data_IF_206863253987
#
_entry.id   IF_206863253987
#
_cell.length_a   1.000
_cell.length_b   1.000
_cell.length_c   1.000
_cell.angle_alpha   90.00
_cell.angle_beta   90.00
_cell.angle_gamma   90.00
#
_symmetry.space_group_name_H-M   'P 1'
#
loop_
_entity.id
_entity.type
_entity.pdbx_description
1 polymer ?
#
# COMPACT_ATOMS: atom_id res chain seq x y z
N UNK A 1 1.60 5.17 -29.34
CA UNK A 1 1.65 4.95 -27.71
C UNK A 1 2.17 3.53 -27.10
N UNK A 2 3.12 3.52 -26.43
CA UNK A 2 3.29 2.73 -25.50
C UNK A 2 2.97 3.18 -23.93
N UNK A 3 2.45 2.26 -22.94
CA UNK A 3 1.79 2.60 -21.60
C UNK A 3 2.86 1.92 -20.62
N UNK A 4 3.82 3.07 -20.12
CA UNK A 4 5.09 2.03 -19.36
C UNK A 4 5.60 3.68 -18.44
N UNK A 5 5.19 3.30 -17.72
CA UNK A 5 6.29 4.69 -16.93
C UNK A 5 6.23 3.38 -15.48
N UNK A 6 7.31 2.68 -15.23
CA UNK A 6 7.69 2.65 -13.60
C UNK A 6 8.11 3.64 -13.78
N UNK A 7 7.33 4.28 -12.31
CA UNK A 7 7.97 5.05 -10.69
C UNK A 7 9.02 6.04 -10.77
N UNK A 8 8.63 7.14 -11.30
CA UNK A 8 9.05 8.41 -11.31
C UNK A 8 10.26 8.95 -10.06
N UNK A 9 10.24 8.06 -8.99
CA UNK A 9 10.77 8.22 -7.76
C UNK A 9 12.73 8.18 -8.02
N UNK A 10 13.23 7.13 -8.80
CA UNK A 10 14.26 7.39 -8.78
C UNK A 10 15.09 8.54 -9.00
N UNK A 11 14.73 9.89 -8.95
CA UNK A 11 15.06 10.71 -9.65
C UNK A 11 15.70 11.93 -8.35
N UNK A 12 14.83 11.39 -7.50
CA UNK A 12 15.19 12.27 -6.19
C UNK A 12 15.97 11.32 -5.01
N UNK A 13 17.07 11.55 -5.10
CA UNK A 13 18.31 10.46 -3.65
C UNK A 13 18.31 11.67 -2.70
N UNK A 14 17.55 11.76 -2.04
CA UNK A 14 17.70 12.40 -0.36
C UNK A 14 17.77 10.86 0.43
N UNK A 15 18.51 11.44 1.76
CA UNK A 15 18.12 10.17 2.73
C UNK A 15 16.89 10.07 3.26
N UNK A 16 16.23 10.94 3.63
CA UNK A 16 15.02 10.63 3.69
C UNK A 16 13.85 10.12 2.95
N UNK A 17 14.21 9.61 1.58
CA UNK A 17 13.01 9.22 1.09
C UNK A 17 14.11 7.37 1.09
N UNK A 18 15.36 7.39 0.73
CA UNK A 18 15.79 6.28 0.58
C UNK A 18 15.15 5.14 2.74
N UNK A 19 15.19 5.97 3.17
CA UNK A 19 14.99 5.50 4.84
C UNK A 19 13.13 5.51 4.36
N UNK A 20 12.63 6.11 4.05
CA UNK A 20 11.25 5.83 3.84
C UNK A 20 10.94 4.77 2.69
N UNK A 21 11.44 4.53 1.81
CA UNK A 21 11.63 2.82 0.93
C UNK A 21 11.70 1.63 1.45
N UNK A 22 13.07 2.11 2.30
CA UNK A 22 13.32 0.74 3.34
C UNK A 22 12.57 0.41 4.82
N UNK A 23 11.60 1.34 5.24
CA UNK A 23 10.58 0.50 6.23
C UNK A 23 9.84 0.83 5.72
N UNK A 24 8.72 0.92 4.36
CA UNK A 24 7.83 0.56 3.80
C UNK A 24 8.18 -0.87 3.28
N UNK A 25 9.24 -1.18 2.72
CA UNK A 25 9.70 -2.89 2.17
C UNK A 25 9.48 -3.47 3.53
N UNK A 26 10.23 -3.32 4.84
CA UNK A 26 10.35 -3.93 5.99
C UNK A 26 8.76 -4.01 6.54
N UNK A 27 7.78 -2.71 6.26
CA UNK A 27 6.00 -3.40 6.63
C UNK A 27 5.79 -4.35 5.53
N UNK A 28 5.90 -4.08 4.19
CA UNK A 28 5.07 -5.13 3.22
C UNK A 28 5.77 -6.61 3.43
N UNK A 29 6.80 -6.56 3.79
CA UNK A 29 7.44 -7.99 4.57
C UNK A 29 6.74 -8.66 5.82
N UNK A 30 6.58 -7.37 6.98
CA UNK A 30 5.94 -8.15 7.67
C UNK A 30 4.11 -8.29 7.77
N UNK A 31 3.86 -7.78 6.64
CA UNK A 31 2.36 -7.52 5.95
C UNK A 31 2.41 -8.85 5.53
N UNK A 32 3.19 -9.43 4.93
CA UNK A 32 3.63 -10.95 3.76
C UNK A 32 3.18 -12.40 4.73
N UNK A 33 4.12 -12.05 5.84
CA UNK A 33 4.11 -12.65 7.18
C UNK A 33 3.23 -13.24 7.72
N UNK A 34 2.17 -12.00 8.16
CA UNK A 34 1.02 -11.80 9.10
C UNK A 34 0.24 -10.97 8.08
N UNK A 35 -0.79 -12.12 6.79
CA UNK A 35 -1.62 -10.98 6.00
C UNK A 35 -3.01 -10.70 7.04
N UNK A 36 -2.87 -11.03 7.83
CA UNK A 36 -4.02 -10.82 8.73
C UNK A 36 -3.66 -9.44 9.78
N UNK A 37 -2.70 -9.20 10.09
CA UNK A 37 -2.79 -8.10 10.78
C UNK A 37 -3.19 -6.94 10.74
N UNK A 38 -3.65 -6.30 9.65
CA UNK A 38 -4.94 -5.47 9.38
C UNK A 38 -5.62 -5.74 9.42
N UNK A 39 -6.64 -4.24 9.60
CA UNK A 39 -8.48 -5.17 9.79
C UNK A 39 -8.74 -4.85 8.02
N UNK A 40 -9.45 -6.44 7.84
CA UNK A 40 -10.44 -6.22 6.60
C UNK A 40 -11.91 -5.11 7.11
N UNK A 41 -12.27 -4.88 5.93
CA UNK A 41 -13.13 -3.81 5.66
C UNK A 41 -14.05 -5.05 4.22
N UNK A 42 -14.78 -5.28 4.50
CA UNK A 42 -15.73 -6.01 4.02
C UNK A 42 -16.75 -5.59 3.35
N UNK A 43 -16.83 -3.98 3.69
CA UNK A 43 -17.91 -2.71 3.25
C UNK A 43 -16.83 -2.69 1.79
N UNK A 44 -15.52 -2.91 1.27
CA UNK A 44 -15.09 -2.60 -0.11
C UNK A 44 -15.25 -3.85 -0.59
N UNK A 45 -15.91 -3.96 -2.30
CA UNK A 45 -16.36 -4.94 -3.12
C UNK A 45 -14.79 -5.30 -3.86
N UNK A 46 -13.69 -6.10 -3.80
CA UNK A 46 -13.46 -7.30 -3.10
C UNK A 46 -12.75 -6.97 -1.82
N UNK A 47 -13.24 -7.32 -0.43
CA UNK A 47 -12.68 -6.84 0.74
C UNK A 47 -11.08 -6.71 0.49
N UNK A 48 -10.80 -5.71 0.90
CA UNK A 48 -9.54 -5.26 1.30
C UNK A 48 -9.18 -4.56 2.76
N UNK A 49 -7.68 -4.60 3.46
CA UNK A 49 -7.22 -4.44 4.29
C UNK A 49 -6.36 -3.57 3.96
N UNK A 50 -6.31 -2.39 5.02
CA UNK A 50 -5.90 -1.05 5.06
C UNK A 50 -4.85 -0.93 6.59
N UNK A 51 -3.59 -1.03 6.32
CA UNK A 51 -2.71 -0.71 7.44
C UNK A 51 -2.42 0.75 7.26
N UNK A 52 -2.07 1.51 7.90
CA UNK A 52 -1.20 2.73 7.92
C UNK A 52 0.09 3.10 8.12
N UNK A 53 0.82 3.94 7.13
CA UNK A 53 2.32 4.05 7.31
C UNK A 53 2.59 5.53 7.12
N UNK A 54 2.78 5.91 8.37
CA UNK A 54 3.38 7.36 8.42
C UNK A 54 2.20 7.94 7.79
N UNK A 55 2.69 8.58 6.64
CA UNK A 55 1.18 9.67 5.97
C UNK A 55 1.16 8.77 4.86
N UNK A 56 1.16 7.77 4.44
CA UNK A 56 0.58 6.85 3.90
C UNK A 56 -0.20 5.74 3.83
N UNK A 57 -1.07 5.31 3.22
CA UNK A 57 -2.11 3.77 3.56
C UNK A 57 -1.62 2.57 2.81
N UNK A 58 -1.47 1.81 3.35
CA UNK A 58 -1.35 0.20 2.42
C UNK A 58 -2.29 -0.33 2.46
N UNK A 59 -3.09 -0.59 1.39
CA UNK A 59 -4.28 -1.03 1.10
C UNK A 59 -4.19 -2.04 0.17
N UNK A 60 -4.30 -3.56 0.81
CA UNK A 60 -3.98 -5.14 0.25
C UNK A 60 -5.21 -5.90 0.26
N UNK A 61 -5.24 -7.01 -0.35
CA UNK A 61 -6.07 -8.19 -0.51
C UNK A 61 -5.67 -9.40 0.01
N UNK A 62 -5.65 -10.14 0.59
CA UNK A 62 -5.16 -11.49 0.60
C UNK A 62 -5.43 -12.69 -0.23
N UNK A 63 -4.69 -12.89 -1.20
CA UNK A 63 -5.10 -14.16 -2.28
C UNK A 63 -4.09 -15.15 -2.18
N UNK A 64 -4.43 -16.40 -2.26
CA UNK A 64 -3.56 -17.73 -1.42
C UNK A 64 -2.91 -17.33 -0.59
N UNK A 65 -1.35 -17.63 -0.06
CA UNK A 65 -0.63 -17.32 0.71
C UNK A 65 0.00 -15.89 0.62
N UNK A 66 -0.31 -14.87 -0.34
CA UNK A 66 0.46 -13.75 -0.36
C UNK A 66 -0.64 -12.14 -0.15
N UNK A 67 0.08 -11.07 0.39
CA UNK A 67 -0.35 -9.65 -0.06
C UNK A 67 -0.31 -9.32 -1.45
N UNK A 68 -1.40 -9.03 -1.54
CA UNK A 68 -1.78 -8.33 -3.40
C UNK A 68 -1.74 -6.69 -2.73
N UNK A 69 -0.78 -5.96 -3.16
CA UNK A 69 -0.87 -4.53 -2.90
C UNK A 69 -2.03 -3.96 -3.87
N UNK A 70 -2.62 -3.03 -3.22
CA UNK A 70 -4.02 -2.39 -4.33
C UNK A 70 -3.42 -1.07 -4.96
N UNK A 71 -2.63 -0.29 -3.64
CA UNK A 71 -2.78 1.44 -3.71
C UNK A 71 -2.09 1.54 -2.70
N UNK A 72 -1.31 2.50 -2.45
CA UNK A 72 -0.79 3.16 -1.53
C UNK A 72 -0.95 4.79 -1.54
N UNK A 73 -2.16 5.09 -1.34
CA UNK A 73 -2.30 6.41 -0.96
C UNK A 73 -2.02 7.27 0.43
N UNK A 74 -1.89 8.47 0.04
CA UNK A 74 -1.43 9.35 0.94
C UNK A 74 -2.88 9.34 2.24
N UNK A 75 -2.42 9.30 3.27
CA UNK A 75 -3.82 9.41 4.39
C UNK A 75 -4.66 11.21 4.06
N UNK A 76 -5.53 10.61 3.33
CA UNK A 76 -5.78 12.32 3.64
C UNK A 76 -7.73 11.71 4.29
N UNK A 77 -8.33 12.74 4.71
CA UNK A 77 -9.57 12.40 5.42
C UNK A 77 -10.47 11.75 4.81
N UNK A 78 -10.32 11.58 3.41
CA UNK A 78 -11.34 11.03 2.32
C UNK A 78 -11.03 9.40 1.46
N UNK A 79 -9.45 9.32 2.06
CA UNK A 79 -9.36 7.43 1.73
C UNK A 79 -10.70 6.49 1.29
N UNK A 80 -11.69 6.93 1.68
CA UNK A 80 -12.29 5.97 1.87
C UNK A 80 -13.15 5.87 -0.09
N UNK A 81 -13.24 7.27 0.09
CA UNK A 81 -14.14 7.27 -1.27
C UNK A 81 -12.91 7.25 -2.66
N UNK A 82 -11.79 6.60 -2.36
CA UNK A 82 -11.12 6.61 -3.89
C UNK A 82 -10.85 5.04 -4.26
N UNK A 83 -12.10 4.11 -2.70
CA UNK A 83 -11.96 2.54 -3.08
C UNK A 83 -13.86 2.36 -3.63
N UNK A 84 -14.41 3.55 -4.18
CA UNK A 84 -15.61 2.88 -4.44
C UNK A 84 -15.35 2.60 -6.17
N UNK A 85 -15.73 1.62 -6.65
CA UNK A 85 -16.13 1.05 -7.77
C UNK A 85 -16.14 2.14 -9.23
#
# INVERSE_FOLDING_TARGET
>A
MPISQPFQWLRNSSRETETYATELLDLLSLLADNPQMARERAEITPPVRVHPFRAHLVIYTVRADRIVVLRLPRASREWQRLLQP
#
